data_IF_079459559970
#
_entry.id   IF_079459559970
#
_cell.length_a   1.000
_cell.length_b   1.000
_cell.length_c   1.000
_cell.angle_alpha   90.00
_cell.angle_beta   90.00
_cell.angle_gamma   90.00
#
_symmetry.space_group_name_H-M   'P 1'
#
loop_
_entity.id
_entity.type
_entity.pdbx_description
1 polymer ?
#
# COMPACT_ATOMS: atom_id res chain seq x y z
N UNK A 1 0.94 -17.59 6.44
CA UNK A 1 1.57 -17.42 5.05
C UNK A 1 0.59 -15.89 4.88
N UNK A 2 1.44 -14.43 4.86
CA UNK A 2 0.84 -13.61 4.33
C UNK A 2 1.67 -12.71 3.69
N UNK A 3 1.76 -11.44 2.63
CA UNK A 3 3.03 -11.03 1.91
C UNK A 3 3.82 -10.94 2.70
N UNK A 4 4.96 -10.99 1.50
CA UNK A 4 6.98 -10.86 2.38
C UNK A 4 6.85 -9.91 1.63
N UNK A 5 8.15 -9.44 1.90
CA UNK A 5 9.05 -8.36 1.30
C UNK A 5 9.22 -8.18 -0.42
N UNK A 6 9.33 -9.73 -0.85
CA UNK A 6 9.88 -10.17 -2.07
C UNK A 6 8.12 -10.12 -2.81
N UNK A 7 7.39 -10.80 -2.21
CA UNK A 7 5.84 -11.18 -2.44
C UNK A 7 5.02 -10.36 -2.07
N UNK A 8 5.21 -9.14 -2.12
CA UNK A 8 4.14 -8.28 -1.35
C UNK A 8 2.58 -7.91 -1.87
N UNK A 9 2.04 -7.61 -1.24
CA UNK A 9 0.64 -6.86 -1.84
C UNK A 9 0.46 -5.47 -2.22
N UNK A 10 0.42 -5.44 -3.56
CA UNK A 10 0.38 -4.74 -4.34
C UNK A 10 -0.81 -3.88 -4.94
N UNK A 11 -0.60 -2.34 -4.90
CA UNK A 11 -1.83 -1.21 -4.99
C UNK A 11 -1.22 -0.43 -6.29
N UNK A 12 -2.05 -0.53 -7.60
CA UNK A 12 -1.55 0.46 -8.44
C UNK A 12 -2.92 1.58 -8.86
N UNK A 13 -2.24 2.67 -9.16
CA UNK A 13 -2.98 3.16 -9.77
C UNK A 13 -4.60 3.25 -9.47
N UNK A 14 -4.96 3.19 -7.85
CA UNK A 14 -5.99 3.18 -7.56
C UNK A 14 -6.83 4.47 -7.04
N UNK A 15 -7.68 4.84 -7.16
CA UNK A 15 -8.55 6.35 -6.69
C UNK A 15 -10.30 6.24 -5.91
N UNK A 16 -9.59 6.83 -5.04
CA UNK A 16 -10.72 6.60 -3.94
C UNK A 16 -11.46 7.60 -3.48
N UNK A 17 -12.49 7.87 -3.54
CA UNK A 17 -13.50 8.93 -3.01
C UNK A 17 -14.88 9.13 -2.29
N UNK A 18 -15.09 10.33 -1.54
CA UNK A 18 -16.24 10.59 -1.19
C UNK A 18 -17.02 9.27 -0.13
N UNK A 19 -15.78 9.08 1.15
CA UNK A 19 -16.11 7.93 1.31
C UNK A 19 -15.48 8.01 3.40
N UNK A 20 -16.28 7.08 4.46
CA UNK A 20 -15.72 7.49 5.63
C UNK A 20 -14.02 7.20 5.47
N UNK A 21 -14.36 5.69 5.49
CA UNK A 21 -12.71 5.07 5.65
C UNK A 21 -12.43 4.56 4.27
N UNK A 22 -10.91 5.39 3.49
CA UNK A 22 -10.76 5.52 2.37
C UNK A 22 -9.77 3.92 1.73
N UNK A 23 -8.10 3.91 2.57
CA UNK A 23 -7.54 2.91 2.45
C UNK A 23 -7.08 2.54 3.85
N UNK A 24 -7.60 0.99 3.74
CA UNK A 24 -6.87 0.11 5.48
C UNK A 24 -6.30 -0.73 5.19
N UNK A 25 -4.56 -0.93 4.88
CA UNK A 25 -4.45 -1.72 4.93
C UNK A 25 -3.50 -2.45 5.87
N UNK A 26 -3.76 -3.62 6.46
CA UNK A 26 -3.48 -4.08 7.71
C UNK A 26 -2.51 -5.43 7.21
N UNK A 27 -2.19 -5.73 6.31
CA UNK A 27 -1.00 -6.25 5.75
C UNK A 27 0.22 -6.64 5.94
N UNK A 28 0.60 -7.28 5.90
CA UNK A 28 2.24 -7.14 6.57
C UNK A 28 2.74 -6.37 6.02
N UNK A 29 3.08 -6.76 4.36
CA UNK A 29 4.04 -5.78 3.41
C UNK A 29 3.20 -5.89 2.45
N UNK A 30 3.32 -4.52 1.53
CA UNK A 30 2.36 -3.73 0.89
C UNK A 30 3.78 -3.17 0.33
N UNK A 31 2.87 -2.84 -1.23
CA UNK A 31 3.85 -1.55 -2.05
C UNK A 31 2.64 -0.77 -2.64
N UNK A 32 2.26 0.61 -2.86
CA UNK A 32 0.93 1.52 -3.48
C UNK A 32 2.01 2.35 -4.35
N UNK A 33 1.22 2.34 -5.22
CA UNK A 33 2.11 3.43 -6.17
C UNK A 33 0.88 3.94 -7.03
N UNK A 34 0.94 5.24 -7.05
CA UNK A 34 0.13 6.29 -8.02
C UNK A 34 -1.96 5.89 -6.75
N UNK A 35 -1.34 6.09 -5.92
CA UNK A 35 -2.73 6.54 -4.92
C UNK A 35 -3.50 7.40 -4.81
N UNK A 36 -4.74 8.10 -5.37
CA UNK A 36 -5.43 9.06 -5.49
C UNK A 36 -6.56 8.75 -3.78
N UNK A 37 -7.02 9.96 -2.87
CA UNK A 37 -7.82 9.54 -2.13
C UNK A 37 -8.07 11.25 -1.80
N UNK A 38 -9.85 11.06 -2.02
CA UNK A 38 -10.19 12.52 -2.47
C UNK A 38 -11.92 12.99 -1.73
N UNK A 39 -12.00 13.50 -0.64
CA UNK A 39 -12.98 14.20 0.06
C UNK A 39 -13.19 12.75 1.18
N UNK A 40 -12.41 11.97 1.27
CA UNK A 40 -12.85 11.01 2.81
C UNK A 40 -12.58 11.29 3.93
N UNK A 41 -12.89 11.00 4.72
CA UNK A 41 -12.31 11.19 6.26
C UNK A 41 -11.46 10.82 7.14
N UNK A 42 -11.25 9.92 6.65
CA UNK A 42 -9.64 8.83 6.96
C UNK A 42 -9.15 8.47 5.13
N UNK A 43 -8.40 8.61 5.42
CA UNK A 43 -6.80 8.68 4.34
C UNK A 43 -6.20 6.96 4.26
N UNK A 44 -5.20 7.24 4.65
CA UNK A 44 -4.44 5.48 5.02
C UNK A 44 -5.20 5.63 6.54
N UNK A 45 -5.78 4.73 6.70
CA UNK A 45 -6.17 4.59 8.12
C UNK A 45 -6.14 2.77 8.52
N UNK A 46 -5.62 3.01 10.15
CA UNK A 46 -5.82 1.58 10.72
C UNK A 46 -4.63 0.86 9.92
N UNK A 47 -3.32 1.06 9.74
CA UNK A 47 -2.29 0.37 8.64
C UNK A 47 -1.71 -0.60 9.49
N UNK A 48 -0.80 -1.76 9.03
CA UNK A 48 -0.39 -2.40 9.95
C UNK A 48 1.28 -2.11 9.76
N UNK A 49 1.93 -1.33 8.86
CA UNK A 49 3.23 -0.86 9.02
C UNK A 49 4.44 -1.57 9.65
N UNK A 50 4.83 -2.60 8.89
CA UNK A 50 5.61 -3.35 8.79
C UNK A 50 6.87 -3.31 7.76
N UNK A 51 6.14 -3.71 6.11
CA UNK A 51 7.14 -3.58 5.32
C UNK A 51 6.60 -2.90 4.17
N UNK A 52 5.83 -1.44 4.35
CA UNK A 52 4.60 -0.48 3.66
C UNK A 52 5.54 0.10 2.63
N UNK A 53 5.49 0.23 1.56
CA UNK A 53 6.39 1.22 0.76
C UNK A 53 5.16 2.02 -0.49
N UNK A 54 4.95 3.48 -0.20
CA UNK A 54 4.16 4.20 -1.20
C UNK A 54 4.56 5.28 -1.76
N UNK A 55 4.49 5.17 -3.07
CA UNK A 55 4.96 5.98 -4.26
C UNK A 55 4.25 6.95 -4.79
N UNK A 56 3.91 8.45 -4.69
CA UNK A 56 3.08 9.43 -5.31
C UNK A 56 1.89 9.03 -5.09
N UNK A 57 1.40 9.22 -3.50
CA UNK A 57 0.22 9.30 -2.84
C UNK A 57 -0.42 10.78 -3.18
N UNK A 58 -1.89 11.01 -3.87
CA UNK A 58 -2.69 12.02 -3.09
C UNK A 58 -3.40 12.00 -2.29
N UNK A 59 -3.63 13.01 -1.23
CA UNK A 59 -4.74 13.25 -0.04
C UNK A 59 -5.53 14.49 -0.33
N UNK A 60 -6.79 14.28 -0.54
CA UNK A 60 -7.30 15.47 -0.93
C UNK A 60 -8.48 15.99 -0.35
N UNK A 61 -8.94 17.15 0.68
CA UNK A 61 -9.99 16.88 0.92
C UNK A 61 -10.46 16.40 2.58
N UNK A 62 -9.38 15.51 2.84
CA UNK A 62 -9.43 14.93 3.97
C UNK A 62 -10.10 15.65 5.08
N UNK A 63 -11.20 15.44 5.60
CA UNK A 63 -11.06 15.94 7.57
C UNK A 63 -11.20 15.58 9.05
N UNK A 64 -10.71 14.88 8.25
CA UNK A 64 -9.99 14.03 10.23
C UNK A 64 -8.95 14.04 9.56
N UNK A 65 -8.70 12.22 9.49
CA UNK A 65 -6.95 12.27 9.54
C UNK A 65 -6.71 11.45 8.18
N UNK A 66 -5.96 12.04 7.85
CA UNK A 66 -5.22 11.76 6.27
C UNK A 66 -4.43 10.65 6.21
N UNK A 67 -3.44 10.53 7.20
CA UNK A 67 -2.28 9.80 7.30
C UNK A 67 -2.34 9.05 8.79
N UNK A 68 -3.15 8.33 9.20
CA UNK A 68 -2.65 7.72 10.23
C UNK A 68 -2.01 7.08 11.06
N UNK A 69 -1.76 6.51 12.24
CA UNK A 69 -0.52 5.83 13.24
C UNK A 69 -0.87 4.52 12.85
N UNK A 70 -0.05 3.24 13.50
CA UNK A 70 -0.20 1.96 13.13
C UNK A 70 -1.50 1.77 14.25
N UNK A 71 -2.36 0.61 13.49
CA UNK A 71 -3.45 0.30 14.29
C UNK A 71 -4.24 1.33 15.03
N UNK A 72 -4.49 2.41 14.35
CA UNK A 72 -5.03 3.79 14.79
C UNK A 72 -4.82 3.24 16.67
N UNK A 73 -6.10 3.23 17.40
CA UNK A 73 -6.28 3.04 18.78
C UNK A 73 -4.97 2.42 19.55
N UNK A 74 -4.29 1.27 18.62
CA UNK A 74 -3.12 0.68 19.44
C UNK A 74 -2.00 1.02 18.90
N UNK A 75 -1.41 2.48 18.35
CA UNK A 75 -0.69 3.02 17.71
C UNK A 75 0.40 2.46 18.02
N UNK A 76 0.82 1.26 16.92
CA UNK A 76 1.31 0.26 16.87
C UNK A 76 2.18 0.13 15.47
N UNK A 77 3.25 0.19 15.46
CA UNK A 77 4.42 -0.07 14.30
C UNK A 77 5.20 -1.31 14.49
N UNK A 78 5.49 -2.23 13.39
CA UNK A 78 6.22 -3.35 13.29
C UNK A 78 7.80 -2.96 12.65
N UNK A 79 7.55 -1.84 11.82
CA UNK A 79 8.66 -2.20 10.76
C UNK A 79 8.24 -1.02 10.02
N UNK A 80 9.03 -1.28 8.86
CA UNK A 80 9.70 -0.17 8.43
C UNK A 80 8.14 0.48 7.17
N UNK A 81 8.34 1.73 7.09
CA UNK A 81 7.38 2.72 6.70
C UNK A 81 8.37 3.48 5.65
N UNK A 82 7.91 3.24 3.96
CA UNK A 82 8.68 4.35 3.38
C UNK A 82 7.73 4.87 2.26
N UNK A 83 7.36 6.21 2.21
CA UNK A 83 6.91 7.18 1.63
C UNK A 83 7.61 7.95 1.13
N UNK A 84 7.66 8.18 -0.61
CA UNK A 84 8.27 8.75 -2.00
C UNK A 84 6.72 9.51 -2.65
N UNK A 85 6.85 10.85 -2.46
CA UNK A 85 5.89 11.96 -2.81
C UNK A 85 4.29 11.79 -2.50
N UNK A 86 4.41 12.18 -1.36
CA UNK A 86 3.21 12.30 -0.50
C UNK A 86 2.72 13.79 -0.24
N UNK A 87 1.30 14.06 -1.17
CA UNK A 87 0.59 15.32 -1.02
C UNK A 87 -0.60 15.39 -0.63
N UNK A 88 -0.29 16.47 0.50
CA UNK A 88 -1.91 16.79 1.24
C UNK A 88 -2.16 18.13 0.37
N UNK A 89 -3.15 17.89 0.34
CA UNK A 89 -4.28 19.33 -0.86
C UNK A 89 -5.57 19.38 0.32
N UNK A 90 -5.28 21.10 0.41
CA UNK A 90 -7.27 21.15 0.80
C UNK A 90 -7.69 20.57 2.23
N UNK A 91 -6.75 19.85 2.77
CA UNK A 91 -6.82 19.13 4.09
C UNK A 91 -7.89 19.91 5.09
N UNK A 92 -8.67 19.61 6.01
CA UNK A 92 -8.95 20.07 6.82
C UNK A 92 -9.66 19.00 8.52
N UNK A 93 -8.29 18.80 8.88
CA UNK A 93 -8.20 17.68 9.64
C UNK A 93 -8.61 17.75 11.52
N UNK A 94 -9.32 18.86 11.29
CA UNK A 94 -10.35 19.34 12.59
C UNK A 94 -8.81 19.09 13.72
N UNK A 95 -7.85 19.61 13.46
CA UNK A 95 -6.90 19.99 14.73
C UNK A 95 -5.69 18.78 15.42
N UNK A 96 -6.48 17.64 14.02
CA UNK A 96 -5.52 16.17 14.05
C UNK A 96 -4.35 16.68 13.33
N UNK A 97 -3.16 16.12 13.46
CA UNK A 97 -2.15 15.86 12.61
C UNK A 97 -2.64 15.62 11.03
N UNK A 98 -1.65 15.67 10.29
CA UNK A 98 -1.77 15.04 8.85
C UNK A 98 -1.47 13.63 8.48
N UNK A 99 -0.06 13.83 9.30
CA UNK A 99 0.43 12.24 9.37
C UNK A 99 0.51 12.08 11.06
N UNK A 100 -0.02 11.07 11.55
CA UNK A 100 0.06 10.12 13.04
C UNK A 100 1.01 9.54 13.67
N UNK A 101 1.43 10.11 14.49
CA UNK A 101 2.67 9.00 14.80
C UNK A 101 2.70 7.42 15.98
N UNK A 102 3.30 6.21 16.12
CA UNK A 102 2.60 5.46 16.51
C UNK A 102 3.25 5.34 17.58
N UNK A 103 2.79 4.69 18.52
CA UNK A 103 3.60 5.27 20.50
C UNK A 103 4.15 3.93 20.41
N UNK A 104 4.19 2.71 19.91
CA UNK A 104 4.82 1.13 20.17
C UNK A 104 5.30 0.89 19.02
N UNK A 105 6.29 0.62 19.44
CA UNK A 105 7.42 -0.10 18.43
C UNK A 105 8.24 -2.13 19.43
N UNK A 106 6.86 -2.75 18.74
CA UNK A 106 7.29 -3.74 19.43
C UNK A 106 8.59 -3.94 19.10
N UNK A 107 9.40 -4.39 17.88
CA UNK A 107 9.89 -5.00 17.22
C UNK A 107 11.63 -3.73 17.36
N UNK A 108 11.29 -2.50 18.28
CA UNK A 108 12.50 -2.20 18.67
C UNK A 108 12.81 -1.14 17.31
N UNK A 109 12.78 -1.47 16.15
CA UNK A 109 13.22 -1.51 15.06
C UNK A 109 12.25 -0.78 13.57
N UNK A 110 11.13 -0.39 14.08
CA UNK A 110 10.20 0.49 13.41
C UNK A 110 10.67 1.90 13.01
N UNK A 111 10.66 2.13 11.60
CA UNK A 111 10.89 3.53 10.95
C UNK A 111 9.83 4.04 10.52
N UNK A 112 10.10 5.34 10.05
CA UNK A 112 8.92 5.95 9.35
C UNK A 112 9.69 6.90 8.57
N UNK A 113 9.82 7.02 6.91
CA UNK A 113 10.29 7.65 6.28
C UNK A 113 9.34 8.49 5.05
N UNK A 114 9.44 9.74 4.83
CA UNK A 114 8.91 10.26 4.30
C UNK A 114 9.58 11.53 3.54
N UNK A 115 10.01 11.64 2.17
CA UNK A 115 10.26 12.11 1.22
C UNK A 115 9.35 12.46 -0.29
N UNK A 116 10.12 13.65 -0.68
CA UNK A 116 9.06 14.29 -1.04
C UNK A 116 7.68 14.92 -0.62
N UNK A 117 7.86 15.05 0.35
CA UNK A 117 6.32 15.76 1.21
C UNK A 117 5.99 16.94 1.18
N UNK A 118 4.68 16.96 0.52
CA UNK A 118 3.73 18.42 0.14
C UNK A 118 2.58 18.62 0.72
N UNK A 119 2.52 20.00 1.39
CA UNK A 119 1.44 20.22 1.73
C UNK A 119 0.93 21.53 1.31
N UNK A 120 -0.10 21.77 0.80
CA UNK A 120 -0.78 22.54 -0.70
C UNK A 120 -2.14 22.70 0.01
N UNK A 121 -2.19 24.76 0.06
CA UNK A 121 -3.68 25.03 -0.08
C UNK A 121 -4.50 24.21 1.56
N UNK A 122 -3.38 24.03 2.24
CA UNK A 122 -3.79 23.57 3.82
C UNK A 122 -4.95 24.71 4.36
N UNK A 123 -5.79 24.50 4.18
CA UNK A 123 -6.77 25.23 5.12
C UNK A 123 -7.74 25.15 6.61
N UNK A 124 -6.96 24.07 7.54
CA UNK A 124 -7.30 23.91 8.69
C UNK A 124 -7.35 25.15 9.55
N UNK A 125 -8.04 25.64 10.15
CA UNK A 125 -8.48 26.96 10.90
C UNK A 125 -8.05 26.36 12.17
N UNK A 126 -8.02 25.58 13.00
CA UNK A 126 -7.67 24.67 14.33
C UNK A 126 -6.27 25.34 14.60
N UNK A 127 -6.28 25.45 15.63
CA UNK A 127 -4.88 26.61 16.80
C UNK A 127 -4.32 24.99 17.29
N UNK A 128 -4.35 23.89 16.55
CA UNK A 128 -3.23 22.78 16.64
C UNK A 128 -2.76 22.19 16.14
N UNK A 129 -2.91 22.80 14.67
CA UNK A 129 -2.65 22.34 13.23
C UNK A 129 -1.07 21.14 13.32
N UNK A 130 -0.38 20.92 12.93
CA UNK A 130 0.59 19.71 12.43
C UNK A 130 0.29 19.06 11.62
N UNK A 131 2.11 18.93 10.78
CA UNK A 131 2.01 18.06 9.82
C UNK A 131 2.03 16.45 10.43
N UNK A 132 3.25 16.57 11.51
CA UNK A 132 3.48 15.21 12.49
C UNK A 132 3.57 15.25 13.54
N UNK A 133 2.03 14.36 14.50
CA UNK A 133 2.21 14.76 16.04
C UNK A 133 1.48 13.58 16.28
N UNK A 134 1.23 13.49 17.64
CA UNK A 134 0.22 12.36 17.51
C UNK A 134 -1.22 12.27 17.65
N UNK A 135 -1.80 11.49 17.03
CA UNK A 135 -3.27 11.67 16.53
C UNK A 135 -4.66 11.83 17.72
N UNK A 136 -5.53 11.56 17.17
CA UNK A 136 -6.53 11.79 18.13
C UNK A 136 -7.16 10.88 19.31
N UNK A 137 -6.68 9.39 19.11
CA UNK A 137 -6.69 8.38 19.92
C UNK A 137 -6.27 7.91 21.28
N UNK A 138 -6.32 7.20 21.94
CA UNK A 138 -6.03 6.97 22.95
C UNK A 138 -4.82 7.33 23.56
N UNK A 139 -4.20 7.45 24.64
CA UNK A 139 -2.61 8.43 25.04
C UNK A 139 -2.15 6.68 25.97
N UNK A 140 -1.69 6.05 24.76
CA UNK A 140 -1.03 4.59 25.39
C UNK A 140 0.34 5.17 25.97
N UNK A 141 0.77 4.88 26.95
CA UNK A 141 1.69 4.98 27.44
C UNK A 141 2.27 4.01 27.09
N UNK A 142 3.79 4.38 26.48
CA UNK A 142 5.04 4.03 25.60
C UNK A 142 5.22 2.66 26.29
N UNK A 143 4.99 1.22 25.75
CA UNK A 143 5.84 0.42 26.84
C UNK A 143 6.73 -0.42 26.33
N UNK A 144 7.52 -0.08 25.34
CA UNK A 144 8.65 -0.62 24.49
C UNK A 144 9.75 0.95 24.90
N UNK A 145 11.49 0.54 25.04
CA UNK A 145 12.71 1.15 25.55
C UNK A 145 12.65 2.07 24.77
N UNK A 146 12.27 1.40 22.70
CA UNK A 146 12.63 2.98 21.81
C UNK A 146 11.17 3.06 20.96
N UNK A 147 11.30 4.51 21.03
CA UNK A 147 10.12 4.74 19.65
C UNK A 147 9.86 4.66 18.70
N UNK A 148 9.59 4.82 17.85
CA UNK A 148 9.05 4.86 16.07
C UNK A 148 9.87 6.22 15.87
N UNK A 149 11.08 5.89 14.80
CA UNK A 149 11.54 7.36 14.35
C UNK A 149 10.84 7.67 13.06
N UNK A 150 10.68 8.76 13.09
CA UNK A 150 10.03 9.66 12.06
C UNK A 150 11.47 10.64 11.26
N UNK A 151 11.26 9.84 10.00
CA UNK A 151 12.24 11.15 9.25
C UNK A 151 11.31 11.28 7.74
N UNK A 152 11.83 12.64 7.81
CA UNK A 152 11.09 13.34 7.17
C UNK A 152 12.55 14.13 6.06
N UNK A 153 12.92 13.36 5.08
CA UNK A 153 13.68 14.08 4.59
C UNK A 153 13.45 15.03 3.90
N UNK A 154 14.50 16.05 3.92
CA UNK A 154 14.91 17.25 2.97
C UNK A 154 13.77 18.42 3.70
N UNK A 155 13.43 18.07 4.79
CA UNK A 155 12.38 19.23 5.66
C UNK A 155 13.25 20.25 6.02
N UNK A 156 14.41 20.64 6.32
CA UNK A 156 14.92 22.04 7.01
C UNK A 156 16.40 21.88 5.49
N UNK A 157 15.90 21.68 4.06
CA UNK A 157 16.41 21.89 2.95
C UNK A 157 17.29 20.86 2.37
N UNK A 158 17.99 20.63 1.00
CA UNK A 158 18.23 19.55 0.47
C UNK A 158 19.26 19.09 1.16
N UNK A 159 19.65 17.52 1.63
CA UNK A 159 20.33 16.94 2.49
C UNK A 159 19.86 16.97 3.93
N UNK A 160 19.31 18.04 4.62
CA UNK A 160 18.47 17.88 5.85
C UNK A 160 17.70 17.32 6.21
N UNK A 161 17.23 16.30 6.98
CA UNK A 161 16.46 15.21 7.39
C UNK A 161 15.78 15.56 9.16
N UNK A 162 14.67 16.01 9.13
CA UNK A 162 14.17 15.92 10.01
C UNK A 162 13.59 14.52 11.05
N UNK A 163 14.31 14.38 12.28
CA UNK A 163 14.38 13.31 12.67
C UNK A 163 12.95 13.98 14.17
N UNK A 164 11.61 13.17 13.74
CA UNK A 164 10.76 13.72 14.67
C UNK A 164 10.30 12.46 15.40
N UNK A 165 10.20 12.67 17.14
CA UNK A 165 9.86 11.73 18.10
C UNK A 165 8.92 12.33 18.84
N UNK A 166 8.47 10.92 18.87
CA UNK A 166 7.16 11.64 20.54
C UNK A 166 8.30 11.91 21.86
N UNK A 167 7.34 13.05 22.24
CA UNK A 167 7.91 13.89 23.27
C UNK A 167 7.24 12.61 24.54
N UNK A 168 6.59 11.64 24.73
CA UNK A 168 6.88 10.65 25.50
C UNK A 168 7.63 9.43 25.67
N UNK A 169 7.96 9.03 24.33
CA UNK A 169 8.99 7.99 24.18
C UNK A 169 10.51 8.41 25.56
N UNK A 170 11.18 7.16 25.75
CA UNK A 170 12.27 7.00 26.43
C UNK A 170 13.37 8.10 25.78
N UNK A 171 13.52 7.48 24.54
CA UNK A 171 14.96 8.10 24.16
C UNK A 171 14.65 9.83 23.86
N UNK A 172 13.73 10.22 23.46
CA UNK A 172 13.50 11.44 23.19
C UNK A 172 13.26 12.20 24.83
N UNK A 173 13.67 11.80 25.81
CA UNK A 173 13.21 12.36 27.04
C UNK A 173 14.82 12.01 27.53
N UNK A 174 16.02 11.66 27.00
CA UNK A 174 16.94 11.24 27.38
C UNK A 174 18.15 11.86 26.71
N UNK A 175 17.17 12.96 25.53
CA UNK A 175 18.19 13.57 24.66
C UNK A 175 17.08 14.78 24.25
N UNK A 176 16.40 15.32 25.41
CA UNK A 176 15.41 16.26 24.91
C UNK A 176 15.99 17.65 24.42
N UNK A 177 17.07 17.94 25.03
CA UNK A 177 17.93 19.16 24.38
C UNK A 177 18.17 19.33 23.21
N UNK A 178 18.37 17.99 22.31
CA UNK A 178 18.60 17.64 20.79
C UNK A 178 17.70 18.43 20.27
N UNK A 179 16.40 18.07 20.56
CA UNK A 179 15.08 18.45 19.94
C UNK A 179 14.43 19.79 20.38
N UNK A 180 13.37 20.38 19.25
CA UNK A 180 13.05 21.50 19.18
C UNK A 180 11.64 21.77 18.54
N UNK A 181 10.44 22.51 19.15
CA UNK A 181 9.46 22.69 18.55
C UNK A 181 9.22 23.17 16.78
N UNK A 182 9.30 22.50 16.05
CA UNK A 182 9.28 22.97 14.42
C UNK A 182 7.80 23.33 14.28
N UNK A 183 7.70 25.20 14.43
CA UNK A 183 6.34 25.52 13.34
C UNK A 183 5.80 24.87 12.62
N UNK A 184 4.74 24.47 12.69
CA UNK A 184 3.89 24.53 11.83
C UNK A 184 3.70 22.49 11.52
N UNK A 185 5.11 22.09 11.64
CA UNK A 185 5.91 20.31 11.71
C UNK A 185 5.04 19.99 12.49
N UNK A 186 5.89 20.06 13.99
CA UNK A 186 5.09 19.42 14.95
C UNK A 186 4.00 19.71 15.92
N UNK A 187 3.44 19.06 16.59
CA UNK A 187 2.56 19.25 17.19
C UNK A 187 3.03 19.61 18.79
N UNK A 188 2.27 19.29 19.99
CA UNK A 188 2.73 19.14 21.35
C UNK A 188 2.91 18.22 21.90
N UNK A 189 2.53 17.07 21.08
CA UNK A 189 3.06 15.75 21.55
C UNK A 189 4.41 15.03 20.84
N UNK A 190 5.10 15.60 20.14
CA UNK A 190 5.96 15.57 19.26
C UNK A 190 6.82 16.45 18.92
N UNK A 191 7.89 16.26 18.82
CA UNK A 191 9.71 17.46 18.87
C UNK A 191 10.46 16.69 17.26
N UNK A 192 11.48 17.94 16.93
CA UNK A 192 12.19 17.36 15.99
C UNK A 192 13.54 17.85 16.07
N UNK A 193 14.22 17.18 15.78
CA UNK A 193 15.93 17.65 15.41
C UNK A 193 16.53 17.41 13.72
N UNK A 194 17.28 18.29 13.36
CA UNK A 194 18.22 17.88 12.03
C UNK A 194 19.18 16.86 12.60
N UNK A 195 19.14 15.94 11.12
CA UNK A 195 19.90 14.70 11.42
C UNK A 195 20.11 14.83 10.06
N UNK A 196 21.80 14.20 9.36
CA UNK A 196 22.10 14.06 8.07
C UNK A 196 22.51 13.18 7.65
N UNK A 197 22.58 12.75 6.52
CA UNK A 197 22.98 11.41 5.84
C UNK A 197 22.25 10.05 6.16
N UNK A 198 21.08 10.39 6.61
CA UNK A 198 20.07 9.48 6.78
C UNK A 198 19.49 8.63 5.14
N UNK A 199 19.94 7.59 4.68
CA UNK A 199 19.50 7.42 2.86
C UNK A 199 17.56 6.86 3.33
N UNK A 200 17.41 7.10 2.59
CA UNK A 200 15.86 6.68 2.10
C UNK A 200 16.12 4.99 1.39
N UNK A 201 14.79 4.38 2.30
CA UNK A 201 14.86 3.26 2.28
C UNK A 201 14.85 2.63 0.63
N UNK A 202 15.06 1.89 0.05
CA UNK A 202 14.88 1.63 -1.34
C UNK A 202 13.68 0.42 -1.30
N UNK A 203 12.89 0.70 -2.70
CA UNK A 203 11.62 -0.06 -2.85
C UNK A 203 12.16 -1.37 -3.45
N UNK A 204 11.39 -2.53 -3.03
CA UNK A 204 11.12 -3.93 -2.91
C UNK A 204 11.52 -4.14 -4.11
N UNK A 205 12.38 -4.71 -4.70
CA UNK A 205 12.38 -5.61 -5.86
C UNK A 205 11.47 -6.65 -6.13
N UNK A 206 10.29 -6.35 -7.08
CA UNK A 206 9.15 -7.51 -6.72
C UNK A 206 9.57 -8.90 -7.69
N UNK A 207 9.24 -9.92 -7.10
CA UNK A 207 9.55 -11.10 -7.61
C UNK A 207 8.29 -12.03 -8.40
N UNK A 208 8.60 -11.86 -9.08
CA UNK A 208 7.26 -13.20 -10.75
C UNK A 208 8.08 -14.90 -10.23
N UNK A 209 7.61 -15.26 -9.37
CA UNK A 209 7.90 -16.39 -9.59
C UNK A 209 6.56 -17.96 -8.89
N UNK A 210 6.28 -16.85 -8.93
CA UNK A 210 4.32 -18.05 -8.71
C UNK A 210 3.86 -18.39 -9.91
N UNK A 211 2.86 -19.43 -10.05
CA UNK A 211 2.75 -19.89 -11.44
C UNK A 211 1.36 -18.93 -11.21
N UNK A 212 0.93 -18.73 -12.58
CA UNK A 212 -0.53 -17.95 -13.47
C UNK A 212 -1.54 -19.61 -12.75
N UNK A 213 -2.72 -18.45 -12.45
CA UNK A 213 -4.08 -19.98 -12.59
C UNK A 213 -5.14 -19.27 -13.36
N UNK A 214 -5.39 -20.16 -13.77
CA UNK A 214 -6.94 -20.14 -14.93
C UNK A 214 -8.18 -20.65 -14.42
N UNK A 215 -9.30 -20.56 -15.33
CA UNK A 215 -10.27 -21.19 -15.32
C UNK A 215 -11.38 -21.07 -16.14
N UNK A 216 -11.92 -22.39 -16.60
CA UNK A 216 -13.00 -22.44 -17.89
C UNK A 216 -14.54 -22.40 -17.28
N UNK A 217 -14.86 -21.19 -17.60
CA UNK A 217 -16.07 -20.30 -17.08
C UNK A 217 -17.22 -20.62 -18.05
N UNK A 218 -16.93 -21.54 -19.73
CA UNK A 218 -18.30 -21.68 -20.08
C UNK A 218 -17.49 -22.24 -21.62
N UNK A 219 -18.11 -23.86 -22.09
CA UNK A 219 -18.37 -24.09 -22.83
C UNK A 219 -19.75 -24.29 -23.70
N UNK A 220 -19.95 -24.03 -25.18
CA UNK A 220 -20.96 -23.71 -25.83
C UNK A 220 -20.32 -24.78 -27.24
N UNK A 221 -21.57 -25.09 -27.82
CA UNK A 221 -21.42 -25.73 -29.31
C UNK A 221 -21.89 -24.12 -30.19
N UNK A 222 -21.12 -23.92 -30.88
CA UNK A 222 -21.26 -22.61 -31.95
C UNK A 222 -21.01 -23.14 -33.61
N UNK A 223 -22.14 -23.33 -34.02
CA UNK A 223 -21.44 -23.70 -35.36
C UNK A 223 -20.75 -24.51 -36.33
N UNK A 224 -20.83 -25.63 -35.66
CA UNK A 224 -20.21 -26.98 -35.58
C UNK A 224 -18.70 -26.81 -35.13
N UNK A 225 -18.86 -25.98 -34.22
CA UNK A 225 -17.08 -25.31 -33.13
C UNK A 225 -17.48 -25.75 -31.97
N UNK A 226 -16.82 -25.42 -31.01
CA UNK A 226 -16.94 -25.55 -29.80
C UNK A 226 -16.52 -24.14 -29.28
N UNK A 227 -16.86 -23.21 -28.77
CA UNK A 227 -16.67 -22.40 -27.91
C UNK A 227 -16.17 -22.65 -26.90
N UNK A 228 -15.12 -22.01 -26.52
CA UNK A 228 -14.51 -21.84 -24.80
C UNK A 228 -14.22 -20.73 -24.10
N UNK A 229 -14.45 -20.17 -23.25
CA UNK A 229 -14.69 -18.98 -22.36
C UNK A 229 -13.81 -19.43 -20.84
N UNK A 230 -13.11 -18.50 -20.47
CA UNK A 230 -12.45 -18.31 -19.42
C UNK A 230 -11.95 -17.33 -18.92
N UNK A 231 -11.47 -16.90 -17.53
CA UNK A 231 -10.12 -15.92 -17.15
C UNK A 231 -8.98 -16.49 -16.74
N UNK A 232 -7.85 -15.90 -16.43
CA UNK A 232 -6.62 -16.24 -15.58
C UNK A 232 -6.27 -14.64 -14.35
N UNK A 233 -5.40 -15.32 -13.88
CA UNK A 233 -5.01 -14.10 -12.90
C UNK A 233 -3.57 -14.68 -12.72
N UNK A 234 -3.02 -13.74 -11.91
CA UNK A 234 -1.51 -14.02 -11.52
C UNK A 234 -0.74 -12.97 -10.61
N UNK A 235 0.17 -12.79 -10.27
CA UNK A 235 0.81 -11.81 -9.23
C UNK A 235 1.87 -11.04 -10.50
N UNK A 236 2.09 -11.62 -11.78
CA UNK A 236 2.73 -10.84 -12.43
C UNK A 236 1.37 -10.52 -13.75
N UNK A 237 2.12 -10.58 -14.91
CA UNK A 237 1.22 -10.67 -16.20
C UNK A 237 0.67 -11.41 -16.88
N UNK A 238 0.12 -12.45 -17.27
CA UNK A 238 -0.45 -13.82 -17.85
C UNK A 238 -0.42 -13.31 -19.48
N UNK A 239 0.71 -13.50 -19.95
CA UNK A 239 0.70 -13.29 -21.70
C UNK A 239 0.58 -14.21 -22.69
N UNK A 240 -0.11 -15.66 -21.58
CA UNK A 240 -0.67 -16.61 -22.52
C UNK A 240 -1.67 -17.77 -21.71
N UNK A 241 -2.45 -17.97 -22.78
CA UNK A 241 -3.60 -19.15 -22.70
C UNK A 241 -3.50 -19.81 -23.53
N UNK A 242 -3.30 -21.19 -23.08
CA UNK A 242 -3.31 -22.76 -23.93
C UNK A 242 -4.89 -22.98 -23.84
N UNK A 243 -5.58 -23.59 -24.60
CA UNK A 243 -6.91 -24.82 -24.21
C UNK A 243 -6.60 -26.06 -25.67
N UNK A 244 -6.32 -27.23 -24.48
CA UNK A 244 -6.05 -28.17 -25.56
C UNK A 244 -4.30 -28.17 -26.81
N UNK A 245 -3.48 -26.93 -25.75
CA UNK A 245 -2.37 -26.93 -26.60
C UNK A 245 -2.57 -25.72 -28.02
N UNK A 246 -3.69 -25.32 -28.02
CA UNK A 246 -3.75 -24.24 -29.23
C UNK A 246 -4.17 -22.61 -28.34
N UNK A 247 -3.81 -21.60 -28.78
CA UNK A 247 -3.55 -20.23 -28.45
C UNK A 247 -5.21 -19.84 -28.14
N UNK A 248 -5.84 -19.16 -26.58
CA UNK A 248 -6.77 -18.53 -26.84
C UNK A 248 -6.57 -17.31 -27.28
N UNK A 249 -7.72 -16.01 -27.79
CA UNK A 249 -7.47 -14.90 -27.83
C UNK A 249 -8.08 -14.20 -26.71
N UNK A 250 -7.01 -13.33 -26.20
CA UNK A 250 -7.26 -12.55 -25.50
C UNK A 250 -8.14 -11.22 -25.52
N UNK A 251 -9.20 -11.00 -24.50
CA UNK A 251 -10.52 -10.44 -24.94
C UNK A 251 -10.38 -9.47 -23.85
N UNK A 252 -9.52 -8.93 -22.55
CA UNK A 252 -8.96 -7.99 -21.69
C UNK A 252 -7.34 -8.17 -21.20
N UNK A 253 -6.76 -7.29 -21.39
CA UNK A 253 -5.50 -7.62 -20.77
C UNK A 253 -5.11 -8.27 -20.03
N UNK A 254 -4.05 -8.89 -19.63
CA UNK A 254 -3.58 -9.90 -18.99
C UNK A 254 -4.20 -11.47 -19.11
N UNK A 255 -5.18 -11.26 -20.13
CA UNK A 255 -6.00 -12.74 -20.18
C UNK A 255 -6.97 -12.93 -19.29
N UNK A 256 -7.41 -11.56 -18.40
CA UNK A 256 -8.18 -11.39 -17.69
C UNK A 256 -9.77 -12.07 -18.13
N UNK A 257 -10.25 -11.85 -19.04
CA UNK A 257 -10.89 -12.21 -20.14
C UNK A 257 -10.18 -13.03 -21.34
N UNK A 258 -10.98 -14.54 -21.74
CA UNK A 258 -10.20 -15.05 -22.76
C UNK A 258 -10.85 -15.74 -23.40
N UNK A 259 -10.94 -16.38 -24.48
CA UNK A 259 -11.41 -17.37 -25.44
C UNK A 259 -11.03 -18.00 -26.64
N UNK A 260 -11.39 -19.33 -27.11
CA UNK A 260 -10.97 -19.64 -28.04
C UNK A 260 -12.19 -20.47 -28.85
N UNK A 261 -11.89 -20.66 -30.21
CA UNK A 261 -13.08 -21.49 -31.08
C UNK A 261 -12.53 -22.46 -31.41
N UNK A 262 -12.55 -23.92 -30.71
CA UNK A 262 -11.88 -25.30 -31.25
C UNK A 262 -13.18 -25.88 -32.40
N UNK A 263 -12.28 -26.81 -33.07
CA UNK A 263 -13.30 -27.56 -34.11
C UNK A 263 -14.31 -28.35 -32.98
N UNK A 264 -14.60 -29.15 -33.93
CA UNK A 264 -16.10 -30.13 -32.99
C UNK A 264 -15.40 -31.27 -32.12
N UNK A 265 -15.45 -31.13 -30.94
CA UNK A 265 -15.50 -32.36 -30.00
C UNK A 265 -16.79 -32.87 -29.73
N UNK A 266 -16.40 -34.04 -29.39
CA UNK A 266 -17.42 -35.23 -29.06
C UNK A 266 -18.06 -34.65 -27.59
N UNK A 267 -19.13 -34.89 -27.14
CA UNK A 267 -20.11 -34.61 -25.96
C UNK A 267 -19.22 -35.73 -24.80
N UNK A 268 -18.74 -35.05 -23.92
CA UNK A 268 -17.81 -35.35 -22.74
C UNK A 268 -16.26 -35.28 -22.90
N UNK A 269 -15.91 -35.12 -24.16
CA UNK A 269 -14.19 -35.01 -24.58
C UNK A 269 -13.93 -33.70 -23.01
N UNK A 270 -12.53 -33.62 -23.18
CA UNK A 270 -12.10 -32.83 -22.34
C UNK A 270 -11.39 -32.01 -22.26
N UNK A 271 -11.46 -30.15 -21.89
CA UNK A 271 -10.89 -29.07 -22.51
C UNK A 271 -10.36 -28.99 -21.11
N UNK A 272 -8.43 -28.71 -21.45
CA UNK A 272 -7.87 -28.33 -20.48
C UNK A 272 -7.83 -26.93 -20.78
N UNK A 273 -7.03 -26.23 -19.97
CA UNK A 273 -6.85 -24.86 -20.43
C UNK A 273 -5.23 -24.25 -19.23
N UNK A 274 -4.33 -23.85 -20.02
CA UNK A 274 -3.02 -23.63 -19.12
C UNK A 274 -2.72 -22.26 -19.64
N UNK A 275 -2.35 -21.32 -18.26
CA UNK A 275 -1.94 -20.16 -18.44
C UNK A 275 -0.47 -19.84 -18.57
N UNK A 276 0.58 -18.82 -18.87
CA UNK A 276 1.71 -18.91 -18.76
C UNK A 276 2.08 -17.43 -18.61
N UNK A 277 2.99 -16.37 -17.61
CA UNK A 277 2.98 -15.36 -17.30
C UNK A 277 3.90 -14.83 -18.30
N UNK A 278 4.43 -12.98 -18.08
CA UNK A 278 5.44 -12.37 -18.58
C UNK A 278 6.73 -13.33 -17.89
N UNK A 279 6.91 -13.41 -16.54
CA UNK A 279 8.49 -14.35 -16.07
C UNK A 279 8.61 -15.79 -16.48
N UNK A 280 7.65 -15.94 -16.99
CA UNK A 280 7.49 -17.84 -17.77
C UNK A 280 7.10 -18.71 -17.38
N UNK A 281 6.77 -17.91 -16.09
CA UNK A 281 6.15 -19.45 -14.97
C UNK A 281 4.73 -20.01 -15.67
N UNK A 282 4.76 -21.22 -15.85
CA UNK A 282 3.31 -22.11 -16.13
C UNK A 282 2.20 -21.90 -15.12
N UNK A 283 1.18 -22.14 -15.24
CA UNK A 283 0.01 -22.91 -14.29
C UNK A 283 0.24 -24.29 -13.74
N UNK A 284 0.62 -24.64 -12.50
CA UNK A 284 0.49 -25.59 -11.94
C UNK A 284 -0.27 -26.92 -12.12
N UNK A 285 -1.94 -26.57 -12.12
CA UNK A 285 -3.42 -27.19 -11.64
C UNK A 285 -4.00 -26.32 -13.01
N UNK A 286 -3.93 -27.13 -13.98
CA UNK A 286 -4.96 -26.90 -15.15
C UNK A 286 -6.36 -27.12 -14.71
N UNK A 287 -6.98 -26.29 -15.05
CA UNK A 287 -8.59 -26.35 -14.78
C UNK A 287 -9.21 -27.51 -16.13
N UNK A 288 -10.04 -28.76 -15.95
CA UNK A 288 -10.63 -29.03 -16.86
C UNK A 288 -12.05 -29.31 -16.88
N UNK A 289 -12.56 -29.66 -17.99
CA UNK A 289 -14.07 -29.28 -18.46
C UNK A 289 -14.45 -29.89 -19.19
N UNK A 290 -15.51 -30.97 -19.11
CA UNK A 290 -16.27 -31.95 -20.05
C UNK A 290 -16.72 -30.94 -21.10
N UNK A 291 -17.17 -30.89 -22.19
CA UNK A 291 -18.27 -30.61 -23.42
C UNK A 291 -19.64 -30.95 -23.36
N UNK A 292 -20.61 -30.27 -22.85
CA UNK A 292 -21.74 -31.01 -23.05
C UNK A 292 -22.21 -31.48 -23.93
#
# INVERSE_FOLDING_TARGET
MGPDISHPFVVRNLKIWDIHYAFRPQVPSLVVENLDIHQASYGVYHPNFDNHFYKNVSISKTNTEPFNRGHDDLGVQYGLLAVDGLTFDDCRSGGMPLIQISEQNPTGKAQSHFKNLKVVNWNDKSGARAVVNLGGGPRLKPEFPHGVDVYVHDWFGVGKTALVASTRTQDYKSNEKDFKKVSFFTGDESQAKEVKDVPFPQFPKLVDDLPPFSVITRIKKDGGKILVEGVASDNGTVVKVLVNGKEATMLTPGFANWKILLDELASGAMVEAKAVDAAGNEEKFTPKRKVP
#
